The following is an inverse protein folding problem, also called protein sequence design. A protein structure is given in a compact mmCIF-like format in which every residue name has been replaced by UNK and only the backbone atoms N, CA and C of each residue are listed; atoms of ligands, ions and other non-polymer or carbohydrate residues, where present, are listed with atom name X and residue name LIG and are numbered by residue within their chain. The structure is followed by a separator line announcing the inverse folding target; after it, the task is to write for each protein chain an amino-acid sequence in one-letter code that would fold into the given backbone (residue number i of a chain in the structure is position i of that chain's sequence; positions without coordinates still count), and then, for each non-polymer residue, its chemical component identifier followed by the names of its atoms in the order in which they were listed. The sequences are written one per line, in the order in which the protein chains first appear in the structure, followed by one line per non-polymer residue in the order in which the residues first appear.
data_IF_169504286148
#
_entry.id   IF_169504286148
#
_cell.length_a   1.000
_cell.length_b   1.000
_cell.length_c   1.000
_cell.angle_alpha   90.00
_cell.angle_beta   90.00
_cell.angle_gamma   90.00
#
_symmetry.space_group_name_H-M   'P 1'
#
loop_
_entity.id
_entity.type
_entity.pdbx_description
1 polymer ?
#
# COMPACT_ATOMS: atom_id res chain seq x y z
N UNK A 1 -28.54 11.09 7.26
CA UNK A 1 -28.68 9.50 7.74
C UNK A 1 -27.33 9.66 8.14
N UNK A 2 -26.57 9.79 9.19
CA UNK A 2 -25.49 8.73 9.85
C UNK A 2 -25.43 7.47 9.72
N UNK A 3 -24.86 6.71 8.83
CA UNK A 3 -23.93 5.78 9.22
C UNK A 3 -22.97 5.26 9.98
N UNK A 4 -23.43 4.94 11.16
CA UNK A 4 -22.57 4.49 11.91
C UNK A 4 -22.25 2.76 11.26
N UNK A 5 -20.81 3.14 11.15
CA UNK A 5 -19.76 2.13 10.82
C UNK A 5 -19.72 1.31 11.85
N UNK A 6 -19.79 0.18 12.12
CA UNK A 6 -19.27 -0.77 13.25
C UNK A 6 -17.92 -0.94 12.91
N UNK A 7 -17.06 -0.49 12.96
CA UNK A 7 -15.88 -0.80 12.56
C UNK A 7 -15.53 -0.99 14.82
N UNK A 8 -14.55 -2.06 14.96
CA UNK A 8 -14.14 -2.61 16.21
C UNK A 8 -13.57 -0.82 16.56
N UNK A 9 -13.55 -0.82 17.79
CA UNK A 9 -13.07 0.02 18.63
C UNK A 9 -11.97 0.10 18.88
N UNK A 10 -10.81 0.47 18.03
CA UNK A 10 -9.65 1.18 18.31
C UNK A 10 -10.19 2.69 18.63
N UNK A 11 -9.74 2.60 20.12
CA UNK A 11 -9.81 3.82 20.89
C UNK A 11 -9.29 5.24 19.89
N UNK A 12 -10.26 5.94 19.48
CA UNK A 12 -10.44 7.52 19.26
C UNK A 12 -9.23 7.78 18.23
N UNK A 13 -8.12 6.59 17.35
CA UNK A 13 -7.32 7.35 16.84
C UNK A 13 -7.01 6.59 15.56
N UNK A 14 -7.33 7.71 14.43
CA UNK A 14 -7.40 7.89 12.95
C UNK A 14 -5.81 7.51 12.33
N UNK A 15 -5.36 6.76 11.97
CA UNK A 15 -4.07 6.79 11.52
C UNK A 15 -4.12 7.61 10.59
N UNK A 16 -4.73 7.71 9.03
CA UNK A 16 -4.52 9.09 8.24
C UNK A 16 -6.04 9.82 7.97
N UNK A 17 -6.00 11.05 8.40
CA UNK A 17 -6.77 11.74 7.75
C UNK A 17 -6.85 12.72 6.74
N UNK A 18 -7.14 12.30 5.11
CA UNK A 18 -6.70 13.88 4.26
C UNK A 18 -8.49 14.53 4.17
N UNK A 19 -8.32 15.65 4.28
CA UNK A 19 -9.07 16.97 4.35
C UNK A 19 -9.07 17.75 3.22
N UNK A 20 -9.62 17.51 2.10
CA UNK A 20 -9.71 18.93 1.15
C UNK A 20 -8.44 18.81 0.17
N UNK A 21 -8.25 17.40 0.22
CA UNK A 21 -6.85 17.89 -0.96
C UNK A 21 -7.00 18.04 -2.25
N UNK A 22 -5.81 18.85 -2.42
CA UNK A 22 -5.81 18.81 -3.89
C UNK A 22 -4.67 18.71 -4.51
N UNK A 23 -4.52 18.22 -5.35
CA UNK A 23 -2.88 18.43 -6.08
C UNK A 23 -2.86 18.48 -7.87
N UNK A 24 -1.75 20.04 -7.64
CA UNK A 24 -1.95 20.29 -9.13
C UNK A 24 -0.55 20.48 -9.51
N UNK A 25 -0.51 19.48 -11.18
CA UNK A 25 0.66 19.72 -11.58
C UNK A 25 0.61 20.38 -12.99
N UNK A 26 1.43 21.46 -13.07
CA UNK A 26 1.79 22.34 -13.92
C UNK A 26 -0.04 22.98 -13.83
N UNK A 27 -0.67 23.18 -15.30
CA UNK A 27 -1.87 24.16 -15.00
C UNK A 27 -2.51 23.48 -14.29
N UNK A 28 -3.10 21.63 -14.40
CA UNK A 28 -3.93 21.39 -14.35
C UNK A 28 -4.45 20.47 -12.51
N UNK A 29 -5.07 20.20 -12.52
CA UNK A 29 -5.72 20.17 -11.17
C UNK A 29 -5.80 18.28 -11.62
N UNK A 30 -4.84 17.42 -10.87
CA UNK A 30 -4.95 15.86 -10.68
C UNK A 30 -6.06 15.41 -9.78
N UNK A 31 -6.15 16.03 -8.61
CA UNK A 31 -6.84 15.54 -7.61
C UNK A 31 -7.51 16.89 -7.41
N UNK A 32 -8.63 16.68 -6.49
CA UNK A 32 -9.49 17.78 -6.31
C UNK A 32 -10.68 17.45 -5.35
N UNK A 33 -10.08 18.29 -3.87
CA UNK A 33 -11.47 18.14 -2.87
C UNK A 33 -11.53 16.64 -2.22
N UNK A 34 -10.27 15.72 -2.33
CA UNK A 34 -10.16 14.13 -2.21
C UNK A 34 -10.17 14.28 -0.54
N UNK A 35 -11.15 13.47 -0.04
CA UNK A 35 -11.23 13.50 1.94
C UNK A 35 -11.51 11.98 2.02
N UNK A 36 -10.43 11.30 2.76
CA UNK A 36 -9.94 10.11 2.84
C UNK A 36 -9.81 9.81 4.84
N UNK A 37 -10.64 9.24 5.26
CA UNK A 37 -10.02 8.43 6.71
C UNK A 37 -9.71 6.84 6.53
N UNK A 38 -8.33 6.73 6.69
CA UNK A 38 -8.13 5.55 7.59
C UNK A 38 -7.70 5.26 8.90
N UNK A 39 -8.70 4.27 9.62
CA UNK A 39 -8.54 3.95 10.93
C UNK A 39 -7.10 2.85 10.97
N UNK A 40 -7.15 3.12 12.32
CA UNK A 40 -6.18 1.96 13.18
C UNK A 40 -6.90 0.76 12.41
N UNK A 41 -5.92 -0.58 11.67
CA UNK A 41 -6.00 -1.83 11.51
C UNK A 41 -6.90 -1.79 10.80
N UNK A 42 -7.24 -0.79 9.47
CA UNK A 42 -7.86 -0.75 8.50
C UNK A 42 -7.54 -1.36 7.59
N UNK A 43 -7.78 -2.15 6.78
CA UNK A 43 -7.40 -2.37 4.62
C UNK A 43 -8.18 -1.53 4.46
N UNK A 44 -7.98 -0.79 3.53
CA UNK A 44 -8.76 0.57 2.63
C UNK A 44 -8.09 0.65 1.42
N UNK A 45 -8.80 0.30 0.38
CA UNK A 45 -8.66 -0.12 -1.03
C UNK A 45 -9.00 1.27 -1.62
N UNK A 46 -7.97 1.79 -2.78
CA UNK A 46 -8.37 2.97 -3.41
C UNK A 46 -7.90 2.22 -4.37
N UNK A 47 -9.65 2.72 -5.49
CA UNK A 47 -9.80 1.73 -7.01
C UNK A 47 -9.99 2.98 -7.71
N UNK A 48 -10.02 3.30 -9.11
CA UNK A 48 -10.35 4.12 -10.09
C UNK A 48 -9.35 3.48 -11.35
N UNK A 49 -9.98 3.84 -12.05
CA UNK A 49 -9.60 3.66 -13.44
C UNK A 49 -7.75 4.50 -14.03
N UNK A 50 -7.26 4.34 -14.95
CA UNK A 50 -5.72 4.33 -15.28
C UNK A 50 -6.11 6.28 -15.26
N UNK A 51 -5.14 6.99 -14.83
CA UNK A 51 -5.61 8.42 -14.77
C UNK A 51 -6.13 9.01 -13.70
N UNK A 52 -6.88 7.82 -13.19
CA UNK A 52 -7.66 8.74 -11.75
C UNK A 52 -6.55 9.36 -10.98
N UNK A 53 -5.59 9.23 -10.93
CA UNK A 53 -4.61 10.15 -9.54
C UNK A 53 -3.93 9.57 -8.53
N UNK A 54 -4.62 8.07 -8.54
CA UNK A 54 -4.08 7.03 -7.32
C UNK A 54 -2.76 7.17 -7.27
N UNK A 55 -1.66 7.17 -8.04
CA UNK A 55 -0.37 7.11 -7.41
C UNK A 55 0.21 8.24 -6.70
N UNK A 56 -1.18 9.63 -7.64
CA UNK A 56 -0.89 11.26 -7.17
C UNK A 56 -1.14 10.85 -5.88
N UNK A 57 -2.70 10.86 -5.38
CA UNK A 57 -2.97 10.26 -3.88
C UNK A 57 -2.09 9.92 -2.90
N UNK A 58 -1.32 8.85 -3.28
CA UNK A 58 -0.40 8.37 -2.33
C UNK A 58 0.93 9.14 -2.80
N UNK A 59 2.00 9.50 -3.59
CA UNK A 59 2.69 10.26 -3.75
C UNK A 59 2.37 11.58 -2.72
N UNK A 60 0.92 12.56 -2.34
CA UNK A 60 0.73 13.27 -2.64
C UNK A 60 0.87 12.84 -0.43
N UNK A 61 0.46 11.65 0.12
CA UNK A 61 0.13 11.19 1.53
C UNK A 61 1.70 10.85 1.70
N UNK A 62 3.02 10.48 0.66
CA UNK A 62 3.85 10.46 1.27
C UNK A 62 5.00 11.34 1.44
N UNK A 63 4.40 12.51 1.14
CA UNK A 63 5.07 13.91 0.88
C UNK A 63 5.72 13.69 -0.43
N UNK A 64 5.73 13.05 -1.06
CA UNK A 64 6.33 13.43 -2.44
C UNK A 64 6.07 14.14 -3.22
N UNK A 65 4.90 14.99 -3.59
CA UNK A 65 4.05 16.12 -4.15
C UNK A 65 3.79 17.23 -3.05
N UNK A 66 3.90 18.61 -3.03
CA UNK A 66 3.03 19.45 -3.07
C UNK A 66 1.71 19.17 -3.13
N UNK A 67 0.51 19.76 -2.18
CA UNK A 67 -0.36 19.80 -2.07
C UNK A 67 -1.26 20.80 -1.49
N UNK A 68 -2.31 20.83 -1.79
CA UNK A 68 -3.57 21.75 -0.91
C UNK A 68 -4.39 21.11 0.29
N UNK A 69 -5.03 21.34 1.14
CA UNK A 69 -5.57 20.52 2.17
C UNK A 69 -4.80 20.17 3.41
N UNK A 70 -5.15 19.20 4.03
CA UNK A 70 -4.77 18.54 5.00
C UNK A 70 -4.56 17.27 5.05
N UNK A 71 -3.10 16.78 4.92
CA UNK A 71 -2.96 15.58 5.67
C UNK A 71 -2.24 14.70 7.12
N UNK A 72 -3.00 14.82 7.94
CA UNK A 72 -2.63 14.26 9.06
C UNK A 72 -2.86 12.82 9.40
N UNK A 73 -1.93 12.37 10.01
CA UNK A 73 -1.36 11.44 10.94
C UNK A 73 -1.84 10.94 12.48
N UNK A 74 -1.99 10.29 12.78
CA UNK A 74 -2.51 10.38 14.58
C UNK A 74 -1.75 8.63 14.68
N UNK A 75 -1.06 8.43 16.11
CA UNK A 75 -0.58 7.34 16.73
C UNK A 75 -1.10 7.42 17.50
N UNK A 76 -1.82 5.86 17.85
CA UNK A 76 -2.53 5.57 19.23
C UNK A 76 -1.78 5.56 20.32
N UNK A 77 -2.04 6.11 21.36
CA UNK A 77 -1.33 5.92 22.83
C UNK A 77 -0.30 6.99 22.51
N UNK A 78 0.77 7.73 21.55
CA UNK A 78 1.46 8.78 21.45
C UNK A 78 0.89 10.33 22.05
N UNK A 79 1.31 10.81 23.17
CA UNK A 79 1.07 11.60 23.49
C UNK A 79 1.49 13.23 22.83
N UNK A 80 3.36 12.98 22.43
CA UNK A 80 4.18 13.20 21.53
C UNK A 80 4.77 13.25 20.17
N UNK A 81 4.16 14.26 19.12
CA UNK A 81 3.93 14.28 17.92
C UNK A 81 5.73 13.60 17.21
N UNK A 82 5.34 12.47 17.30
CA UNK A 82 6.18 11.72 16.62
C UNK A 82 6.14 11.44 15.15
N UNK A 83 6.76 11.74 14.17
CA UNK A 83 5.96 11.54 12.64
C UNK A 83 5.52 9.75 12.64
N UNK A 84 5.03 9.64 11.97
CA UNK A 84 3.95 8.36 11.73
C UNK A 84 5.27 7.46 11.01
N UNK A 85 5.55 5.85 11.19
CA UNK A 85 6.31 5.21 10.43
C UNK A 85 5.30 4.88 9.39
N UNK A 86 5.99 5.01 8.11
CA UNK A 86 5.48 4.65 6.85
C UNK A 86 6.39 3.70 6.10
N UNK A 87 5.59 2.22 5.61
CA UNK A 87 5.95 1.40 4.74
C UNK A 87 5.49 1.82 3.65
N UNK A 88 6.28 1.61 2.32
CA UNK A 88 5.52 1.72 1.18
C UNK A 88 6.17 0.51 0.20
N UNK A 89 5.57 0.41 -0.54
CA UNK A 89 5.93 -0.87 -1.80
C UNK A 89 5.13 -0.13 -2.79
N UNK A 90 5.68 0.55 -4.05
CA UNK A 90 5.88 0.77 -4.65
C UNK A 90 5.07 0.30 -6.13
N UNK A 91 4.95 0.47 -6.83
CA UNK A 91 4.33 -0.72 -8.24
C UNK A 91 5.60 -0.79 -8.88
N UNK A 92 5.58 -2.40 -9.04
CA UNK A 92 6.81 -3.22 -9.59
C UNK A 92 8.37 -1.78 -10.15
N UNK A 93 8.88 -2.52 -8.90
CA UNK A 93 9.93 -1.50 -8.99
C UNK A 93 11.15 -2.59 -10.02
N UNK A 94 11.53 -2.10 -11.19
CA UNK A 94 12.24 -2.74 -12.22
C UNK A 94 13.98 -3.30 -11.83
N UNK A 95 14.03 -4.40 -11.75
CA UNK A 95 15.65 -5.35 -11.38
C UNK A 95 15.93 -5.63 -12.52
N UNK A 96 16.73 -5.05 -13.05
CA UNK A 96 17.54 -6.35 -14.30
C UNK A 96 17.93 -7.90 -13.97
N UNK A 97 17.54 -8.71 -14.93
CA UNK A 97 17.49 -10.39 -13.77
C UNK A 97 19.04 -10.39 -14.29
N UNK A 98 20.45 -9.38 -14.82
CA UNK A 98 21.28 -9.61 -14.92
C UNK A 98 22.27 -8.95 -13.61
N UNK A 99 21.36 -8.27 -12.71
CA UNK A 99 21.96 -7.69 -11.41
C UNK A 99 22.37 -8.51 -10.30
N UNK A 100 23.74 -8.99 -9.87
CA UNK A 100 24.22 -9.86 -9.14
C UNK A 100 23.47 -9.90 -7.80
N UNK A 101 22.30 -8.86 -7.21
CA UNK A 101 22.02 -8.70 -6.46
C UNK A 101 21.40 -9.62 -5.76
N UNK A 102 21.54 -10.06 -4.33
CA UNK A 102 20.73 -10.90 -3.48
C UNK A 102 19.46 -10.24 -2.76
N UNK A 103 18.48 -11.40 -2.49
CA UNK A 103 17.81 -10.40 -1.37
C UNK A 103 18.41 -9.43 -0.45
N UNK A 104 19.27 -10.90 0.35
CA UNK A 104 20.16 -10.07 1.18
C UNK A 104 21.01 -8.98 1.25
N UNK A 105 21.60 -9.01 -0.22
CA UNK A 105 22.37 -7.35 -0.31
C UNK A 105 21.21 -6.68 -0.64
N UNK A 106 20.46 -6.19 -1.12
CA UNK A 106 19.08 -5.35 -0.90
C UNK A 106 18.69 -4.69 0.43
N UNK A 107 18.40 -5.91 1.28
CA UNK A 107 18.24 -5.14 2.57
C UNK A 107 19.54 -5.04 3.30
N UNK A 108 21.10 -5.32 3.01
CA UNK A 108 21.75 -4.71 3.65
C UNK A 108 22.09 -3.38 2.82
N UNK A 109 21.74 -3.06 1.26
CA UNK A 109 21.69 -1.69 0.91
C UNK A 109 20.86 -0.73 1.66
N UNK A 110 19.43 -1.51 1.81
CA UNK A 110 18.76 -0.33 2.31
C UNK A 110 18.49 -0.26 3.90
N UNK A 111 19.11 -0.90 4.63
CA UNK A 111 19.05 -0.44 5.89
C UNK A 111 20.69 -0.70 6.38
N UNK A 112 21.90 -0.55 6.38
CA UNK A 112 22.96 -0.88 6.56
C UNK A 112 23.83 0.12 6.31
N UNK A 113 24.59 0.85 7.12
CA UNK A 113 25.38 2.13 7.22
C UNK A 113 26.84 1.49 6.55
N UNK A 114 26.62 -0.35 6.36
CA UNK A 114 28.05 -0.12 6.16
C UNK A 114 28.34 -0.54 4.81
N UNK A 115 29.41 -0.19 4.04
CA UNK A 115 29.58 -0.30 2.74
C UNK A 115 29.52 -1.81 1.99
N UNK A 116 29.10 -1.79 0.80
CA UNK A 116 28.71 -3.21 0.66
C UNK A 116 29.49 -4.12 -0.05
N UNK A 117 30.69 -4.10 0.02
CA UNK A 117 32.22 -4.58 0.01
C UNK A 117 32.87 -5.49 1.01
N UNK A 118 32.30 -4.94 2.11
CA UNK A 118 32.15 -6.00 3.17
C UNK A 118 31.60 -7.16 3.29
N UNK A 119 30.47 -7.09 2.70
CA UNK A 119 29.78 -7.84 2.82
C UNK A 119 28.98 -8.38 3.96
N UNK A 120 27.75 -8.76 4.09
CA UNK A 120 26.76 -9.27 5.25
C UNK A 120 27.10 -9.68 6.11
N UNK A 121 27.04 -8.88 7.19
CA UNK A 121 27.38 -9.83 8.61
C UNK A 121 26.24 -10.96 9.15
N UNK A 122 26.98 -11.54 9.84
CA UNK A 122 25.96 -12.93 10.45
C UNK A 122 24.40 -12.25 10.72
N UNK A 123 24.54 -10.80 12.03
CA UNK A 123 23.75 -10.31 12.62
C UNK A 123 22.52 -9.74 11.48
N UNK A 124 23.19 -9.19 10.51
CA UNK A 124 22.62 -8.73 9.30
C UNK A 124 21.52 -9.83 8.68
N UNK A 125 22.56 -10.89 8.44
CA UNK A 125 21.97 -12.39 7.36
C UNK A 125 20.39 -12.97 8.90
N UNK A 126 20.81 -12.64 9.84
CA UNK A 126 19.68 -12.76 11.09
C UNK A 126 18.57 -12.13 11.11
N UNK A 127 18.81 -10.47 10.87
CA UNK A 127 17.94 -10.25 10.95
C UNK A 127 17.38 -9.80 9.43
N UNK A 128 17.23 -10.09 8.73
CA UNK A 128 17.19 -10.21 6.67
C UNK A 128 15.91 -11.43 7.37
N UNK A 129 16.41 -12.67 7.88
CA UNK A 129 15.20 -13.94 7.93
C UNK A 129 14.49 -13.51 8.91
N UNK A 130 14.82 -12.70 10.08
CA UNK A 130 13.34 -12.42 11.00
C UNK A 130 12.71 -11.19 9.88
N UNK A 131 12.60 -10.51 9.43
CA UNK A 131 12.32 -9.78 7.88
C UNK A 131 11.41 -10.51 6.96
N UNK A 132 11.78 -11.75 6.85
CA UNK A 132 11.36 -12.65 5.40
C UNK A 132 10.71 -13.68 6.26
N UNK A 133 10.55 -14.08 7.28
CA UNK A 133 9.64 -14.89 8.12
C UNK A 133 8.18 -14.13 8.19
N UNK A 134 8.38 -12.78 8.46
CA UNK A 134 7.48 -12.58 8.62
C UNK A 134 6.01 -12.41 7.18
N UNK A 135 6.69 -12.77 6.09
CA UNK A 135 6.23 -12.86 4.51
C UNK A 135 6.33 -14.19 4.09
N UNK A 136 6.80 -15.32 4.94
CA UNK A 136 7.21 -16.47 3.88
C UNK A 136 7.81 -16.91 3.43
N UNK A 137 8.87 -16.08 3.54
CA UNK A 137 10.13 -15.82 2.18
C UNK A 137 11.49 -16.26 2.47
N UNK A 138 11.54 -17.28 4.05
CA UNK A 138 13.16 -17.32 4.52
C UNK A 138 13.68 -18.15 3.16
N UNK A 139 13.33 -18.55 2.46
CA UNK A 139 13.93 -18.96 0.98
C UNK A 139 14.55 -18.44 0.28
N UNK A 140 14.06 -17.38 -0.07
CA UNK A 140 14.02 -15.99 -0.94
C UNK A 140 15.95 -15.74 -1.17
N UNK A 141 16.46 -15.17 0.72
CA UNK A 141 17.13 -14.89 1.34
C UNK A 141 18.54 -14.82 0.19
N UNK A 142 18.70 -15.75 -0.42
CA UNK A 142 20.26 -16.05 -1.35
C UNK A 142 19.78 -15.99 -2.75
N UNK A 143 18.97 -15.87 -3.30
CA UNK A 143 18.22 -15.38 -4.62
C UNK A 143 18.58 -14.17 -5.04
N UNK A 144 18.53 -14.31 -6.43
CA UNK A 144 18.76 -12.96 -6.64
C UNK A 144 17.71 -12.22 -7.32
N UNK A 145 17.16 -10.96 -6.67
CA UNK A 145 16.05 -10.37 -6.98
C UNK A 145 15.71 -10.15 -8.18
N UNK A 146 16.22 -10.11 -9.35
CA UNK A 146 15.93 -9.74 -10.64
C UNK A 146 15.74 -11.34 -10.96
N UNK A 147 15.61 -12.34 -10.30
CA UNK A 147 15.45 -13.96 -11.21
C UNK A 147 13.86 -13.86 -10.08
N UNK A 148 13.14 -13.37 -9.66
CA UNK A 148 12.40 -13.37 -8.35
C UNK A 148 11.05 -13.28 -9.40
N UNK A 149 10.02 -13.99 -8.80
CA UNK A 149 8.53 -14.55 -9.44
C UNK A 149 7.94 -12.92 -8.98
N UNK A 150 6.93 -12.75 -9.91
CA UNK A 150 6.13 -11.63 -9.46
C UNK A 150 5.62 -11.17 -7.69
N UNK A 151 5.08 -12.55 -7.37
CA UNK A 151 4.70 -12.93 -6.20
C UNK A 151 6.09 -12.94 -4.49
N UNK A 152 7.01 -13.36 -5.13
CA UNK A 152 8.43 -13.35 -4.69
C UNK A 152 8.85 -12.12 -4.39
N UNK A 153 9.27 -10.84 -5.42
CA UNK A 153 9.58 -9.91 -5.73
C UNK A 153 8.36 -9.23 -4.34
N UNK A 154 7.16 -8.98 -4.61
CA UNK A 154 6.28 -8.56 -3.78
C UNK A 154 6.11 -8.83 -2.58
N UNK A 155 6.62 -10.12 -2.39
CA UNK A 155 6.71 -10.40 -0.73
C UNK A 155 8.30 -10.15 -0.28
N UNK A 156 8.99 -10.07 -0.99
CA UNK A 156 10.40 -9.59 -0.62
C UNK A 156 10.41 -7.80 -0.23
N UNK A 157 9.82 -7.20 -0.89
CA UNK A 157 9.21 -5.58 -1.08
C UNK A 157 8.59 -5.48 0.13
N UNK A 158 7.31 -6.35 0.30
CA UNK A 158 6.59 -6.01 1.71
C UNK A 158 7.27 -6.40 2.91
N UNK A 159 8.33 -7.57 3.00
CA UNK A 159 9.46 -7.81 4.01
C UNK A 159 9.74 -5.96 5.09
N UNK A 160 10.89 -6.19 3.17
CA UNK A 160 11.78 -4.55 3.44
C UNK A 160 10.88 -3.39 4.30
N UNK A 161 9.32 -3.36 3.64
CA UNK A 161 8.36 -2.45 3.99
C UNK A 161 8.15 -2.10 5.54
N UNK A 162 8.32 -3.58 5.68
CA UNK A 162 7.85 -3.75 7.30
C UNK A 162 8.71 -3.42 8.52
N UNK A 163 9.91 -3.00 7.85
CA UNK A 163 11.25 -2.99 8.86
C UNK A 163 11.67 -1.62 9.10
N UNK A 164 11.67 -0.80 9.66
CA UNK A 164 11.00 -1.50 11.41
C UNK A 164 9.02 -1.50 11.10
N UNK A 165 8.16 -2.04 11.68
CA UNK A 165 7.09 -2.32 11.95
C UNK A 165 6.37 -0.71 11.67
N UNK A 166 5.59 -0.45 10.56
CA UNK A 166 5.15 1.01 10.43
C UNK A 166 4.35 0.84 11.21
N UNK A 167 3.34 2.32 11.34
CA UNK A 167 1.75 2.66 11.76
C UNK A 167 1.23 2.32 10.55
N UNK A 168 1.70 2.37 9.34
CA UNK A 168 0.52 2.01 8.33
C UNK A 168 1.80 1.65 7.06
N UNK A 169 0.85 1.19 6.24
CA UNK A 169 1.68 0.73 5.01
C UNK A 169 1.27 1.18 4.12
N UNK A 170 1.88 1.59 2.91
CA UNK A 170 1.12 2.33 1.68
C UNK A 170 1.55 0.97 0.08
N UNK A 171 0.73 0.73 -0.52
CA UNK A 171 0.78 -0.52 -1.33
C UNK A 171 0.49 0.20 -2.49
N UNK A 172 1.00 0.32 -3.38
CA UNK A 172 0.50 1.14 -4.89
C UNK A 172 0.59 -0.21 -6.02
N UNK A 173 -0.52 -0.89 -6.07
CA UNK A 173 -0.97 -2.39 -7.29
C UNK A 173 0.11 -3.66 -6.70
N UNK A 174 -0.08 -3.75 -5.47
CA UNK A 174 0.63 -4.77 -5.06
C UNK A 174 0.34 -6.28 -5.54
N UNK A 175 -1.03 -6.21 -6.56
CA UNK A 175 -1.36 -7.20 -7.20
C UNK A 175 -0.75 -7.55 -8.39
N UNK A 176 -0.25 -6.60 -9.33
CA UNK A 176 0.13 -6.23 -10.73
C UNK A 176 1.31 -7.61 -10.85
N UNK A 177 0.82 -8.30 -11.73
CA UNK A 177 2.14 -9.33 -12.21
C UNK A 177 2.65 -10.64 -11.12
N UNK A 178 1.34 -10.67 -10.15
CA UNK A 178 1.01 -12.08 -9.50
C UNK A 178 0.10 -12.75 -9.88
N UNK A 179 0.01 -13.85 -10.33
CA UNK A 179 -0.94 -14.98 -10.75
C UNK A 179 -2.26 -14.73 -9.73
N UNK A 180 -3.40 -15.84 -10.05
CA UNK A 180 -4.84 -15.62 -9.27
C UNK A 180 -4.44 -16.35 -7.55
N UNK A 181 -3.25 -17.53 -7.92
CA UNK A 181 -3.41 -17.99 -6.63
C UNK A 181 -2.40 -17.34 -5.48
N UNK A 182 -1.27 -16.29 -6.32
CA UNK A 182 -0.63 -16.01 -5.73
C UNK A 182 -1.06 -14.17 -5.21
N UNK A 183 -1.98 -13.85 -5.79
CA UNK A 183 -3.18 -12.98 -5.25
C UNK A 183 -3.84 -13.08 -4.08
N UNK A 184 -4.41 -14.19 -4.18
CA UNK A 184 -5.19 -14.68 -2.40
C UNK A 184 -4.12 -14.97 -1.51
N UNK A 185 -2.85 -15.42 -1.51
CA UNK A 185 -2.08 -15.80 -0.72
C UNK A 185 -1.22 -14.42 -0.09
N UNK A 186 -1.08 -13.42 -1.33
CA UNK A 186 -0.56 -12.36 -0.17
C UNK A 186 -2.11 -11.77 0.06
N UNK A 187 -2.93 -11.39 -0.37
CA UNK A 187 -3.94 -11.02 0.73
C UNK A 187 -4.58 -11.46 1.65
N UNK A 188 -4.51 -12.84 2.18
CA UNK A 188 -4.31 -13.65 3.45
C UNK A 188 -2.91 -13.19 3.97
N UNK A 189 -1.52 -13.10 3.88
CA UNK A 189 -0.80 -12.44 4.44
C UNK A 189 -0.59 -11.21 4.86
N UNK A 190 -1.16 -9.94 3.91
CA UNK A 190 -1.55 -8.24 4.69
C UNK A 190 -2.42 -8.97 5.26
N UNK A 191 -3.91 -9.41 5.72
CA UNK A 191 -4.50 -9.78 6.30
C UNK A 191 -4.06 -10.27 7.85
N UNK A 192 -3.35 -10.99 7.88
CA UNK A 192 -2.54 -11.62 8.58
C UNK A 192 -1.80 -10.52 9.42
N UNK A 193 -0.65 -9.87 8.90
CA UNK A 193 0.44 -9.20 9.04
C UNK A 193 -0.28 -7.95 9.79
N UNK A 194 -1.38 -7.29 9.07
CA UNK A 194 -2.14 -6.12 9.66
C UNK A 194 -2.87 -6.53 11.10
N UNK A 195 -3.59 -7.40 11.46
CA UNK A 195 -4.07 -8.39 12.81
C UNK A 195 -2.66 -8.66 13.77
N UNK A 196 -1.79 -9.18 13.13
CA UNK A 196 -0.74 -9.67 14.35
C UNK A 196 0.08 -8.18 15.12
N UNK A 197 0.45 -7.16 13.71
CA UNK A 197 0.73 -5.60 14.09
C UNK A 197 0.31 -4.79 14.49
N UNK A 198 -0.75 -4.52 14.66
CA UNK A 198 -2.10 -3.85 14.46
C UNK A 198 -1.80 -2.69 13.81
N UNK A 199 -1.70 -2.69 12.52
CA UNK A 199 -1.10 -1.48 11.54
C UNK A 199 -2.70 -1.64 10.16
N UNK A 200 -2.34 -0.09 9.91
CA UNK A 200 -3.07 -0.08 8.82
C UNK A 200 -2.82 -0.64 7.08
N UNK A 201 -3.56 -0.69 6.45
CA UNK A 201 -2.94 -0.94 4.97
C UNK A 201 -3.74 0.28 3.91
N UNK A 202 -3.14 1.09 3.54
CA UNK A 202 -3.53 2.06 2.31
C UNK A 202 -3.00 1.35 0.85
N UNK A 203 -4.04 0.41 -0.29
CA UNK A 203 -3.48 0.02 -1.17
C UNK A 203 -4.49 0.57 -2.59
N UNK A 204 -3.72 0.71 -3.45
CA UNK A 204 -4.11 1.09 -4.67
C UNK A 204 -3.82 -0.68 -5.58
N UNK A 205 -5.65 -0.78 -6.23
CA UNK A 205 -5.89 -1.69 -7.46
C UNK A 205 -6.70 -1.62 -8.27
N UNK A 206 -6.27 -2.46 -9.09
CA UNK A 206 -7.27 -2.06 -10.41
C UNK A 206 -8.02 -3.71 -10.62
N UNK A 207 -7.62 -4.82 -9.29
CA UNK A 207 -8.45 -5.68 -9.04
C UNK A 207 -9.40 -5.48 -8.16
N UNK A 208 -10.75 -6.46 -8.04
CA UNK A 208 -11.53 -6.14 -7.36
C UNK A 208 -11.96 -7.30 -7.04
N UNK A 209 -11.59 -8.16 -7.57
CA UNK A 209 -12.23 -9.90 -6.91
C UNK A 209 -11.61 -10.09 -5.59
N UNK A 210 -10.94 -9.27 -4.75
CA UNK A 210 -10.75 -9.87 -3.62
C UNK A 210 -11.22 -9.35 -2.41
N UNK A 211 -11.41 -7.70 -2.83
CA UNK A 211 -12.26 -6.41 -1.90
C UNK A 211 -13.28 -6.89 -1.43
N UNK A 212 -14.20 -7.83 -1.79
CA UNK A 212 -15.24 -7.97 -0.64
C UNK A 212 -14.91 -8.66 0.41
N UNK A 213 -13.50 -10.03 0.36
CA UNK A 213 -13.10 -10.64 1.20
C UNK A 213 -12.07 -9.73 2.52
N UNK A 214 -11.73 -9.14 1.97
CA UNK A 214 -10.31 -8.47 2.46
C UNK A 214 -10.26 -6.50 3.00
N UNK A 215 -11.04 -6.21 2.26
CA UNK A 215 -10.89 -4.28 2.52
C UNK A 215 -12.35 -3.92 3.24
N UNK A 216 -11.79 -3.52 4.43
CA UNK A 216 -12.80 -2.96 5.25
C UNK A 216 -13.64 -1.87 4.80
N UNK A 217 -12.79 -0.97 4.19
CA UNK A 217 -13.10 0.10 3.26
C UNK A 217 -12.74 0.44 1.77
N UNK A 218 -13.71 0.67 0.42
CA UNK A 218 -13.34 1.10 -0.64
C UNK A 218 -13.62 2.29 -1.12
N UNK A 219 -12.73 2.83 -1.37
CA UNK A 219 -12.74 4.52 -1.83
C UNK A 219 -12.74 4.01 -3.68
N UNK A 220 -13.50 4.58 -4.46
CA UNK A 220 -13.38 5.28 -5.90
C UNK A 220 -13.08 6.25 -6.04
N UNK A 221 -12.27 6.45 -7.19
CA UNK A 221 -11.32 7.72 -6.81
C UNK A 221 -11.55 7.93 -8.70
N UNK A 222 -11.64 9.43 -9.18
CA UNK A 222 -11.66 9.53 -10.48
C UNK A 222 -11.38 11.55 -10.05
N UNK A 223 -10.23 11.80 -10.21
CA UNK A 223 -9.66 13.04 -9.69
C UNK A 223 -10.97 13.60 -8.44
N UNK A 224 -11.46 12.86 -8.11
CA UNK A 224 -12.60 13.40 -6.48
C UNK A 224 -12.60 11.91 -6.45
N UNK A 225 -12.97 11.93 -4.85
CA UNK A 225 -13.65 10.80 -4.23
C UNK A 225 -15.27 10.54 -5.21
N UNK A 226 -15.85 9.63 -6.13
CA UNK A 226 -16.96 9.47 -6.13
C UNK A 226 -17.92 8.47 -5.45
N UNK A 227 -17.18 7.53 -4.99
CA UNK A 227 -18.48 6.70 -3.59
C UNK A 227 -17.11 6.27 -2.60
N UNK A 228 -17.31 6.07 -1.87
CA UNK A 228 -16.81 4.98 -0.87
C UNK A 228 -17.64 4.50 0.29
N UNK A 229 -17.40 3.63 0.76
CA UNK A 229 -18.00 2.48 1.54
C UNK A 229 -17.61 0.75 1.50
N UNK A 230 -18.36 -0.12 2.03
CA UNK A 230 -18.31 -1.16 1.97
C UNK A 230 -17.48 -1.64 0.44
N UNK A 231 -16.56 -2.59 0.49
CA UNK A 231 -16.33 -3.16 -1.14
C UNK A 231 -17.82 -3.92 -2.15
N UNK A 232 -18.77 -4.30 -1.16
CA UNK A 232 -20.39 -4.48 -1.90
C UNK A 232 -20.89 -3.38 -2.03
N UNK A 233 -21.00 -2.35 -1.23
CA UNK A 233 -21.44 -1.08 -1.77
C UNK A 233 -21.40 -0.34 -2.72
N UNK A 234 -19.96 0.00 -2.82
CA UNK A 234 -18.84 0.88 -4.19
C UNK A 234 -19.24 0.02 -4.94
N UNK A 235 -18.76 -1.47 -5.57
CA UNK A 235 -18.60 -2.20 -6.88
C UNK A 235 -20.14 -2.42 -7.45
N UNK A 236 -20.79 -2.41 -6.71
CA UNK A 236 -22.69 -2.02 -7.17
C UNK A 236 -23.08 -0.90 -7.21
N UNK A 237 -22.35 0.04 -6.99
CA UNK A 237 -22.89 1.62 -6.98
C UNK A 237 -22.79 2.47 -8.24
N UNK A 238 -23.49 3.07 -8.85
CA UNK A 238 -24.18 3.64 -10.32
C UNK A 238 -22.59 4.46 -10.64
N UNK A 239 -21.88 5.09 -9.59
CA UNK A 239 -20.32 5.53 -9.46
C UNK A 239 -19.98 4.62 -10.54
N UNK A 240 -19.15 3.47 -9.56
CA UNK A 240 -18.71 2.36 -10.46
C UNK A 240 -18.93 2.34 -11.83
N UNK A 241 -20.27 1.60 -11.57
CA UNK A 241 -20.57 1.14 -13.55
C UNK A 241 -20.30 1.92 -14.42
N UNK A 242 -21.15 3.51 -13.83
CA UNK A 242 -20.54 4.77 -15.14
C UNK A 242 -18.76 5.01 -14.91
N UNK A 243 -18.35 5.14 -13.85
CA UNK A 243 -16.70 5.23 -14.68
C UNK A 243 -16.03 3.87 -15.23
N UNK A 244 -16.35 2.65 -14.85
CA UNK A 244 -16.10 1.69 -15.48
C UNK A 244 -16.45 1.02 -16.87
N UNK A 245 -17.92 1.42 -16.84
CA UNK A 245 -18.54 1.21 -18.63
C UNK A 245 -18.04 2.20 -19.69
N UNK A 246 -17.91 3.47 -19.24
CA UNK A 246 -17.24 4.55 -19.85
C UNK A 246 -16.26 4.29 -21.02
N UNK A 247 -15.47 3.47 -20.21
CA UNK A 247 -13.85 3.02 -20.51
C UNK A 247 -13.80 1.58 -21.51
N UNK A 248 -14.73 0.84 -21.39
CA UNK A 248 -15.06 -0.17 -22.11
C UNK A 248 -15.25 -0.37 -23.48
N UNK A 249 -15.88 0.65 -23.64
CA UNK A 249 -16.17 1.28 -25.27
C UNK A 249 -14.68 1.88 -26.49
N UNK A 250 -13.40 1.43 -26.07
CA UNK A 250 -12.68 2.29 -26.62
C UNK A 250 -11.68 1.56 -27.41
N UNK A 251 -11.73 0.52 -27.05
CA UNK A 251 -11.14 -0.85 -27.67
C UNK A 251 -11.73 -2.18 -28.37
N UNK A 252 -12.12 -1.93 -29.42
CA UNK A 252 -12.35 -2.02 -30.86
C UNK A 252 -10.96 -2.08 -31.88
#
# INVERSE_FOLDING_TARGET
MTHEFHGRACGTSCCLRVQDLAVKIGSSYILQNVNLHVHCGELVALIGPNGAGKSTFLKAVLGQLDHEGVIAFSVPGQRHRKPPRIGYVPQSPAFDPGDPISVADLFACCKSRRPAFLGISKAMREKVLECLSRVHGEDLIDKRVGTLSGGELQRVLLALALEPIPNILILDEPLSGVDVEGMETLMEMLDEIRKNYDLSILMTTHDFSMLPRFADQVVLIDQTVLSQGSAIDVLNSDAFRSTFHRNGGASQ
#
